data_IF_977291757766
#
_entry.id   IF_977291757766
#
_cell.length_a   1.000
_cell.length_b   1.000
_cell.length_c   1.000
_cell.angle_alpha   90.00
_cell.angle_beta   90.00
_cell.angle_gamma   90.00
#
_symmetry.space_group_name_H-M   'P 1'
#
loop_
_entity.id
_entity.type
_entity.pdbx_description
1 polymer ?
#
# COMPACT_ATOMS: atom_id res chain seq x y z
N UNK A 1 13.74 -14.55 0.85
CA UNK A 1 13.89 -13.49 0.98
C UNK A 1 13.01 -12.33 0.29
N UNK A 2 12.05 -11.87 0.93
CA UNK A 2 10.58 -10.80 -0.08
C UNK A 2 11.47 -10.02 -0.81
N UNK A 3 11.08 -10.04 -1.65
CA UNK A 3 11.36 -8.57 -2.80
C UNK A 3 10.21 -8.03 -2.86
N UNK A 4 10.31 -6.40 -3.10
CA UNK A 4 8.98 -5.71 -3.56
C UNK A 4 9.01 -5.64 -4.95
N UNK A 5 8.06 -6.06 -5.67
CA UNK A 5 8.07 -6.48 -6.82
C UNK A 5 7.13 -4.56 -7.44
N UNK A 6 7.93 -3.70 -7.90
CA UNK A 6 7.34 -2.26 -8.01
C UNK A 6 9.08 -1.91 -9.02
N UNK A 7 8.67 -1.11 -9.79
CA UNK A 7 10.00 -0.65 -10.05
C UNK A 7 10.11 0.57 -9.34
N UNK A 8 11.42 1.25 -9.06
CA UNK A 8 12.04 2.01 -8.08
C UNK A 8 10.97 3.38 -8.31
N UNK A 9 11.00 3.67 -9.51
CA UNK A 9 10.02 4.89 -9.85
C UNK A 9 8.60 4.48 -8.84
N UNK A 10 7.81 3.68 -9.67
CA UNK A 10 6.40 3.68 -8.97
C UNK A 10 6.48 3.09 -7.45
N UNK A 11 7.62 2.70 -6.89
CA UNK A 11 7.56 2.53 -5.32
C UNK A 11 7.78 3.86 -5.18
N UNK A 12 8.40 5.08 -5.65
CA UNK A 12 8.57 6.29 -4.46
C UNK A 12 7.47 6.93 -5.29
N UNK A 13 6.56 6.92 -6.00
CA UNK A 13 5.40 7.65 -6.41
C UNK A 13 4.20 7.03 -5.19
N UNK A 14 4.16 5.61 -5.21
CA UNK A 14 3.00 5.52 -4.57
C UNK A 14 3.77 5.39 -2.97
N UNK A 15 4.78 6.16 -2.45
CA UNK A 15 5.14 6.16 -1.29
C UNK A 15 5.11 7.78 -0.89
N UNK A 16 5.19 8.59 -2.09
CA UNK A 16 4.74 9.78 -2.17
C UNK A 16 3.31 10.16 -2.23
N UNK A 17 2.73 9.77 -2.79
CA UNK A 17 1.20 9.60 -2.47
C UNK A 17 0.90 9.48 -1.26
N UNK A 18 0.94 8.24 -0.68
CA UNK A 18 0.66 7.70 0.55
C UNK A 18 0.90 8.68 1.85
N UNK A 19 2.61 9.15 1.65
CA UNK A 19 2.71 10.11 2.92
C UNK A 19 1.86 11.45 2.60
N UNK A 20 1.45 12.15 1.69
CA UNK A 20 0.24 13.19 1.12
C UNK A 20 -0.89 13.26 1.80
N UNK A 21 -1.39 11.68 2.26
CA UNK A 21 -2.42 11.85 2.22
C UNK A 21 -3.16 11.18 3.58
N UNK A 22 -2.05 10.23 4.08
CA UNK A 22 -1.61 9.27 5.67
C UNK A 22 -1.52 10.20 6.83
N UNK A 23 -2.20 10.03 8.03
CA UNK A 23 -1.61 10.54 9.25
C UNK A 23 -0.21 10.16 9.11
N UNK A 24 0.52 11.23 10.04
CA UNK A 24 1.65 10.78 10.44
C UNK A 24 2.13 9.49 11.46
N UNK A 25 2.79 9.06 11.14
CA UNK A 25 2.49 7.47 11.80
C UNK A 25 2.19 6.47 11.01
N UNK A 26 1.41 6.46 10.17
CA UNK A 26 0.81 4.95 9.41
C UNK A 26 1.76 4.61 8.64
N UNK A 27 1.50 3.23 9.16
CA UNK A 27 2.63 2.07 8.82
C UNK A 27 1.80 1.86 6.96
N UNK A 28 2.75 1.42 6.32
CA UNK A 28 1.97 0.90 5.10
C UNK A 28 2.96 -0.98 4.28
N UNK A 29 2.01 -1.99 4.26
CA UNK A 29 2.98 -2.82 3.61
C UNK A 29 2.11 -3.40 2.50
N UNK A 30 3.08 -3.89 1.67
CA UNK A 30 2.54 -4.64 0.36
C UNK A 30 2.48 -6.10 1.17
N UNK A 31 1.13 -6.62 0.30
CA UNK A 31 0.92 -7.88 0.32
C UNK A 31 0.40 -8.78 -0.87
N UNK A 32 0.32 -9.89 -1.22
CA UNK A 32 -0.53 -10.68 -2.57
C UNK A 32 0.89 -10.30 -3.60
N UNK A 33 0.80 -10.17 -4.62
CA UNK A 33 1.37 -11.20 -6.05
C UNK A 33 2.72 -9.98 -5.77
N UNK A 34 2.51 -8.96 -5.38
CA UNK A 34 3.70 -7.89 -5.53
C UNK A 34 4.74 -8.00 -4.24
N UNK A 35 4.40 -8.61 -2.85
CA UNK A 35 5.08 -9.47 -2.46
C UNK A 35 5.43 -10.48 -2.57
N UNK A 36 4.79 -11.45 -2.73
CA UNK A 36 5.67 -12.60 -2.79
C UNK A 36 5.95 -13.21 -4.04
N UNK A 37 5.72 -12.23 -5.35
CA UNK A 37 6.09 -12.77 -6.15
C UNK A 37 4.89 -14.02 -7.53
N UNK A 38 4.26 -14.49 -6.28
CA UNK A 38 3.61 -15.71 -6.49
C UNK A 38 2.28 -15.01 -7.75
N UNK A 39 2.31 -15.61 -8.71
CA UNK A 39 1.07 -15.22 -10.02
C UNK A 39 1.23 -13.59 -10.25
N UNK A 40 2.28 -13.53 -9.80
CA UNK A 40 2.37 -11.98 -10.53
C UNK A 40 2.70 -11.58 -12.28
N UNK A 41 1.89 -10.74 -12.64
CA UNK A 41 1.49 -10.46 -14.04
C UNK A 41 2.48 -8.82 -14.18
N UNK A 42 2.48 -8.35 -15.12
CA UNK A 42 2.47 -7.21 -15.45
C UNK A 42 1.33 -5.98 -14.69
N UNK A 43 0.15 -6.19 -15.29
CA UNK A 43 -1.01 -5.98 -14.40
C UNK A 43 -1.60 -5.95 -13.26
N UNK A 44 -0.72 -6.98 -12.58
CA UNK A 44 -1.18 -7.36 -10.76
C UNK A 44 -1.70 -6.24 -10.57
N UNK A 45 -2.39 -6.05 -9.20
CA UNK A 45 -2.77 -5.23 -8.36
C UNK A 45 -2.02 -5.14 -7.70
N UNK A 46 -1.74 -3.69 -6.78
CA UNK A 46 -0.45 -3.45 -5.63
C UNK A 46 -1.99 -3.81 -4.68
N UNK A 47 -1.41 -4.43 -3.73
CA UNK A 47 -2.51 -4.60 -2.58
C UNK A 47 -2.00 -4.36 -1.13
N UNK A 48 -2.32 -3.07 -0.83
CA UNK A 48 -1.39 -2.91 0.54
C UNK A 48 -2.17 -2.68 1.82
N UNK A 49 -2.04 -2.93 2.96
CA UNK A 49 -2.32 -2.75 3.95
C UNK A 49 -2.27 -1.91 4.92
N UNK A 50 -3.11 -1.07 5.15
CA UNK A 50 -2.69 0.64 6.39
C UNK A 50 -2.86 0.24 7.25
N UNK A 51 -1.76 0.28 8.36
CA UNK A 51 -2.19 0.51 10.12
C UNK A 51 -1.57 1.61 10.12
N UNK A 52 -2.99 2.29 10.76
CA UNK A 52 -2.59 3.73 11.52
C UNK A 52 -2.41 3.85 12.76
N UNK A 53 -2.03 4.40 13.56
CA UNK A 53 -2.09 4.99 14.86
C UNK A 53 -3.25 5.72 14.98
N UNK A 54 -4.06 6.55 14.46
CA UNK A 54 -5.55 7.18 14.36
C UNK A 54 -6.34 6.64 14.05
N UNK A 55 -7.47 6.81 13.79
CA UNK A 55 -8.92 6.32 12.80
C UNK A 55 -8.35 7.19 11.11
N UNK A 56 -8.82 6.43 10.25
CA UNK A 56 -8.20 7.09 9.47
C UNK A 56 -9.64 7.74 8.24
N UNK A 57 -9.65 8.70 7.79
CA UNK A 57 -10.97 9.51 7.71
C UNK A 57 -10.80 9.28 6.04
N UNK A 58 -12.32 8.98 5.90
CA UNK A 58 -12.86 8.51 4.40
C UNK A 58 -12.83 9.27 3.55
N UNK A 59 -12.57 10.73 3.47
CA UNK A 59 -12.31 11.30 2.79
C UNK A 59 -10.55 11.81 2.62
N UNK A 60 -10.01 11.51 3.19
CA UNK A 60 -8.62 11.04 3.35
C UNK A 60 -8.31 10.10 2.41
N UNK A 61 -9.06 8.61 2.46
CA UNK A 61 -8.91 7.81 2.01
C UNK A 61 -9.29 7.96 0.63
N UNK A 62 -10.67 8.35 0.19
CA UNK A 62 -11.06 8.80 -1.11
C UNK A 62 -10.01 9.90 -1.73
N UNK A 63 -9.88 10.36 -1.49
CA UNK A 63 -8.71 11.39 -1.90
C UNK A 63 -6.94 10.49 -2.41
N UNK A 64 -7.32 9.88 -1.71
CA UNK A 64 -6.13 9.02 -1.90
C UNK A 64 -5.94 8.15 -2.77
N UNK A 65 -7.23 7.45 -3.41
CA UNK A 65 -7.82 6.38 -4.17
C UNK A 65 -7.75 7.08 -5.91
N UNK A 66 -8.57 8.01 -5.40
CA UNK A 66 -8.21 9.21 -6.76
C UNK A 66 -7.35 9.61 -7.29
N UNK A 67 -6.65 10.03 -6.34
CA UNK A 67 -4.96 10.11 -6.73
C UNK A 67 -3.79 9.32 -7.12
N UNK A 68 -4.54 7.98 -6.79
CA UNK A 68 -3.03 6.44 -6.99
C UNK A 68 -4.14 6.11 -8.80
N UNK A 69 -5.23 6.34 -8.68
CA UNK A 69 -6.71 6.00 -9.73
C UNK A 69 -6.29 6.96 -11.02
N UNK A 70 -5.96 7.97 -10.88
CA UNK A 70 -5.26 9.39 -12.20
C UNK A 70 -4.30 9.17 -12.37
N UNK A 71 -3.10 8.48 -11.40
CA UNK A 71 -1.79 8.09 -11.67
C UNK A 71 -1.32 7.86 -13.37
N UNK A 72 -0.12 7.32 -13.79
CA UNK A 72 0.60 6.89 -15.09
C UNK A 72 0.75 5.40 -14.41
N UNK A 73 0.70 4.62 -13.23
CA UNK A 73 0.39 3.22 -12.76
C UNK A 73 -0.17 2.61 -13.75
N UNK A 74 0.25 1.24 -14.10
CA UNK A 74 -0.29 0.68 -14.93
C UNK A 74 -1.14 -0.52 -14.41
N UNK A 75 -0.98 -0.36 -13.02
CA UNK A 75 -1.96 -1.45 -12.40
C UNK A 75 -3.13 -0.59 -11.09
N UNK A 76 -3.97 -1.14 -10.80
CA UNK A 76 -4.98 -0.66 -9.64
C UNK A 76 -4.04 -0.54 -8.52
N UNK A 77 -4.42 0.40 -7.40
CA UNK A 77 -3.83 -0.07 -6.24
C UNK A 77 -5.00 -0.20 -5.47
N UNK A 78 -5.09 -1.40 -4.57
CA UNK A 78 -5.98 -1.57 -3.72
C UNK A 78 -5.74 -1.55 -2.47
N UNK A 79 -6.75 -0.22 -1.14
CA UNK A 79 -5.83 -0.04 0.00
C UNK A 79 -7.17 -1.06 1.73
N UNK A 80 -6.45 -1.27 1.28
CA UNK A 80 -7.32 -2.27 3.00
C UNK A 80 -6.71 -1.28 4.19
N UNK A 81 -7.56 -0.85 5.34
CA UNK A 81 -7.31 -0.40 6.49
C UNK A 81 -7.35 -1.54 7.61
N UNK A 82 -6.29 -1.67 7.99
CA UNK A 82 -5.77 -2.97 8.96
C UNK A 82 -7.22 -3.11 10.10
N UNK A 83 -8.22 -2.20 10.33
CA UNK A 83 -9.21 -2.09 10.74
C UNK A 83 -10.30 -2.84 10.83
N UNK A 84 -10.24 -2.87 8.99
CA UNK A 84 -11.54 -3.79 8.54
C UNK A 84 -11.04 -4.91 8.01
N UNK A 85 -9.85 -5.43 8.59
CA UNK A 85 -9.93 -7.34 8.00
C UNK A 85 -9.70 -8.21 9.13
N UNK A 86 -9.84 -8.62 8.71
CA UNK A 86 -9.81 -9.74 9.93
C UNK A 86 -8.81 -10.77 10.49
N UNK A 87 -8.46 -11.13 11.68
CA UNK A 87 -7.51 -11.87 12.30
C UNK A 87 -7.39 -12.77 11.63
N UNK A 88 -8.14 -13.71 10.68
CA UNK A 88 -7.32 -14.73 10.15
C UNK A 88 -7.07 -14.55 8.75
N UNK A 89 -7.50 -12.90 7.86
CA UNK A 89 -6.55 -12.54 6.89
C UNK A 89 -5.41 -12.35 6.85
N UNK A 90 -5.33 -11.41 7.88
CA UNK A 90 -4.20 -10.84 8.79
C UNK A 90 -3.11 -11.42 9.06
N UNK A 91 -3.29 -13.20 9.47
CA UNK A 91 -2.36 -13.87 9.80
C UNK A 91 -1.98 -14.78 8.48
N UNK A 92 -2.91 -15.37 7.46
CA UNK A 92 -2.49 -15.20 6.23
C UNK A 92 -1.66 -14.84 5.71
N UNK A 93 -1.79 -13.37 5.20
CA UNK A 93 -1.20 -12.38 4.41
C UNK A 93 0.63 -12.51 5.09
N UNK A 94 1.10 -12.46 6.02
CA UNK A 94 1.78 -12.53 7.06
C UNK A 94 2.55 -13.71 6.85
N UNK A 95 1.93 -15.19 6.90
CA UNK A 95 2.14 -16.31 6.39
C UNK A 95 2.91 -15.77 4.85
N UNK A 96 1.60 -15.48 4.06
CA UNK A 96 2.03 -15.45 2.36
C UNK A 96 3.73 -14.45 1.92
N UNK A 97 3.85 -13.53 3.07
CA UNK A 97 4.77 -12.32 2.76
C UNK A 97 4.18 -11.31 2.73
N UNK A 98 4.66 -10.25 3.62
CA UNK A 98 4.39 -8.89 3.53
C UNK A 98 5.96 -8.09 3.96
N UNK A 99 5.82 -7.25 2.43
CA UNK A 99 6.91 -5.85 2.50
C UNK A 99 6.67 -5.07 3.40
N UNK A 100 7.28 -4.43 4.20
CA UNK A 100 7.11 -3.17 4.83
C UNK A 100 7.61 -1.99 3.47
N UNK A 101 6.37 -0.63 3.37
CA UNK A 101 6.75 -0.32 2.02
C UNK A 101 7.06 1.46 3.31
N UNK A 102 6.85 1.45 4.20
CA UNK A 102 7.14 2.44 4.87
C UNK A 102 8.99 2.55 5.32
N UNK A 103 9.55 3.74 5.52
CA UNK A 103 8.66 5.10 5.81
C UNK A 103 8.36 5.64 4.60
N UNK A 104 7.23 6.08 4.79
CA UNK A 104 6.56 7.02 3.41
C UNK A 104 7.08 8.24 3.64
N UNK A 105 6.94 8.66 1.89
CA UNK A 105 7.66 10.33 2.21
C UNK A 105 6.16 11.65 1.80
N UNK A 106 6.95 12.46 2.79
CA UNK A 106 6.01 13.67 2.67
C UNK A 106 6.56 14.95 1.77
N UNK A 107 5.55 15.42 1.85
CA UNK A 107 6.03 16.97 0.25
C UNK A 107 5.77 17.91 1.08
N UNK A 108 6.08 17.77 2.39
CA UNK A 108 6.14 19.23 2.92
C UNK A 108 7.80 19.85 3.44
N UNK A 109 8.05 20.74 3.69
CA UNK A 109 9.16 20.86 4.62
C UNK A 109 9.08 21.35 5.82
#
# INVERSE_FOLDING_TARGET
>A
MAELHLLPAQADFVRRALGSHLPRGARVRVFGSRATGRGLKPHSDLDLLIDSPVELPLAALGRLREALAESNLPFSVDLLDRVDVSTEFLSRIEREGMIELSPLRTEHV
#
